data_IF_051171990359
#
_entry.id   IF_051171990359
#
_cell.length_a   1.000
_cell.length_b   1.000
_cell.length_c   1.000
_cell.angle_alpha   90.00
_cell.angle_beta   90.00
_cell.angle_gamma   90.00
#
_symmetry.space_group_name_H-M   'P 1'
#
loop_
_entity.id
_entity.type
_entity.pdbx_description
1 polymer ?
#
# COMPACT_ATOMS: atom_id res chain seq x y z
N UNK A 1 -22.55 39.40 25.84
CA UNK A 1 -22.17 38.04 25.88
C UNK A 1 -22.93 37.06 25.26
N UNK A 2 -22.54 36.70 23.83
CA UNK A 2 -23.26 35.33 23.52
C UNK A 2 -22.64 34.65 23.40
N UNK A 3 -23.43 32.94 23.88
CA UNK A 3 -22.99 31.64 24.21
C UNK A 3 -23.61 31.19 22.80
N UNK A 4 -22.64 30.70 21.68
CA UNK A 4 -23.43 30.30 21.19
C UNK A 4 -23.27 28.09 21.24
N UNK A 5 -24.70 28.03 21.53
CA UNK A 5 -24.55 26.61 22.03
C UNK A 5 -24.80 25.70 20.39
N UNK A 6 -23.51 25.37 20.25
CA UNK A 6 -23.21 24.18 19.00
C UNK A 6 -24.26 23.39 19.23
N UNK A 7 -25.00 22.56 18.29
CA UNK A 7 -26.03 21.36 18.09
C UNK A 7 -25.14 19.99 18.04
N UNK A 8 -25.98 19.65 18.33
CA UNK A 8 -25.03 18.22 18.48
C UNK A 8 -25.30 16.89 17.48
N UNK A 9 -24.80 17.41 16.72
CA UNK A 9 -24.79 16.01 15.47
C UNK A 9 -25.33 15.09 15.69
N UNK A 10 -26.53 14.59 15.76
CA UNK A 10 -26.59 13.08 15.95
C UNK A 10 -26.63 11.98 14.97
N UNK A 11 -25.68 10.93 14.68
CA UNK A 11 -25.38 10.28 13.44
C UNK A 11 -27.18 9.42 13.59
N UNK A 12 -27.57 9.31 12.30
CA UNK A 12 -28.42 9.02 11.25
C UNK A 12 -28.45 7.27 11.89
N UNK A 13 -29.76 7.10 11.80
CA UNK A 13 -30.64 5.92 12.91
C UNK A 13 -29.32 4.40 12.30
N UNK A 14 -29.41 4.37 10.88
CA UNK A 14 -28.54 3.72 10.61
C UNK A 14 -27.48 3.51 10.75
N UNK A 15 -26.40 4.31 11.33
CA UNK A 15 -25.20 4.14 11.84
C UNK A 15 -25.25 4.12 13.17
N UNK A 16 -25.96 4.08 14.09
CA UNK A 16 -26.07 3.96 15.71
C UNK A 16 -25.38 2.44 15.66
N UNK A 17 -25.47 1.64 15.10
CA UNK A 17 -24.92 0.64 15.34
C UNK A 17 -23.28 0.17 15.28
N UNK A 18 -22.78 0.82 14.69
CA UNK A 18 -21.27 0.93 14.75
C UNK A 18 -20.89 1.88 16.01
N UNK A 19 -21.52 2.02 17.04
CA UNK A 19 -21.19 2.56 17.78
C UNK A 19 -20.93 1.84 19.08
N UNK A 20 -21.75 0.84 18.82
CA UNK A 20 -21.84 -0.07 19.76
C UNK A 20 -20.96 -1.30 20.14
N UNK A 21 -19.82 -0.86 19.51
CA UNK A 21 -18.18 -1.96 19.21
C UNK A 21 -17.57 -1.28 20.34
N UNK A 22 -18.04 -0.06 20.75
CA UNK A 22 -16.50 0.65 21.79
C UNK A 22 -17.33 0.76 23.04
N UNK A 23 -18.10 0.30 23.76
CA UNK A 23 -18.45 0.44 25.44
C UNK A 23 -18.70 -1.04 25.94
N UNK A 24 -17.67 -1.84 26.27
CA UNK A 24 -17.98 -3.23 27.56
C UNK A 24 -16.84 -2.48 28.41
N UNK A 25 -17.54 -1.81 29.01
CA UNK A 25 -17.28 -2.16 31.24
C UNK A 25 -17.62 -1.29 31.84
N UNK A 26 -18.78 -1.81 33.12
CA UNK A 26 -18.78 -1.31 33.93
C UNK A 26 -19.87 -1.76 34.55
N UNK A 27 -20.05 -2.00 35.72
CA UNK A 27 -20.10 -3.22 36.68
C UNK A 27 -20.94 -3.82 37.72
N UNK A 28 -21.07 -4.83 38.15
CA UNK A 28 -22.06 -5.15 39.32
C UNK A 28 -21.87 -6.49 39.84
N UNK A 29 -21.31 -6.34 41.08
CA UNK A 29 -20.99 -7.79 41.89
C UNK A 29 -21.76 -8.39 42.71
N UNK A 30 -22.07 -9.65 42.85
CA UNK A 30 -22.13 -10.77 43.39
C UNK A 30 -22.07 -12.12 42.64
N UNK A 31 -21.48 -13.55 42.72
CA UNK A 31 -21.38 -13.96 44.41
C UNK A 31 -20.07 -14.96 44.45
N UNK A 32 -19.58 -15.37 45.58
CA UNK A 32 -18.91 -16.38 45.74
C UNK A 32 -19.42 -17.62 46.35
N UNK A 33 -18.45 -18.67 46.19
CA UNK A 33 -17.19 -19.22 46.65
C UNK A 33 -16.68 -20.66 46.08
N UNK A 34 -15.35 -20.22 45.72
CA UNK A 34 -14.29 -21.50 46.26
C UNK A 34 -14.20 -22.44 45.46
N UNK A 35 -13.32 -22.77 44.57
CA UNK A 35 -12.28 -23.55 44.75
C UNK A 35 -11.58 -24.28 43.47
N UNK A 36 -9.65 -24.21 43.79
CA UNK A 36 -8.71 -25.33 43.30
C UNK A 36 -8.26 -24.55 41.84
N UNK A 37 -6.91 -24.54 41.74
CA UNK A 37 -6.04 -24.87 41.11
C UNK A 37 -5.60 -23.62 40.23
N UNK A 38 -4.24 -23.56 39.80
CA UNK A 38 -3.15 -22.82 39.40
C UNK A 38 -2.96 -24.09 38.55
N UNK A 39 -1.77 -24.24 37.18
CA UNK A 39 -0.99 -22.91 36.72
C UNK A 39 -0.94 -22.87 35.16
N UNK A 40 -0.06 -22.13 34.58
CA UNK A 40 0.67 -21.88 33.53
C UNK A 40 0.12 -21.51 32.01
N UNK A 41 0.77 -20.85 31.72
CA UNK A 41 1.35 -20.27 30.23
C UNK A 41 0.29 -20.21 28.82
N UNK A 42 0.06 -19.38 27.71
CA UNK A 42 1.40 -19.00 26.94
C UNK A 42 0.76 -18.28 26.09
N UNK A 43 1.50 -17.40 25.36
CA UNK A 43 1.27 -16.41 24.36
C UNK A 43 0.13 -17.22 23.27
N UNK A 44 -0.35 -16.57 22.26
CA UNK A 44 0.04 -16.43 21.21
C UNK A 44 -0.75 -14.77 20.59
N UNK A 45 0.17 -14.36 20.15
CA UNK A 45 0.66 -13.57 19.03
C UNK A 45 -0.30 -13.31 18.01
N UNK A 46 -0.47 -12.34 17.23
CA UNK A 46 -1.54 -12.03 16.83
C UNK A 46 -1.43 -12.42 15.33
N UNK A 47 -2.54 -13.14 14.95
CA UNK A 47 -2.69 -14.16 13.37
C UNK A 47 -2.62 -13.15 12.78
N UNK A 48 -1.76 -12.41 11.92
CA UNK A 48 -1.67 -11.67 10.69
C UNK A 48 -1.93 -12.88 9.52
N UNK A 49 -3.51 -12.61 9.52
CA UNK A 49 -4.53 -13.12 7.94
C UNK A 49 -3.84 -12.33 7.24
N UNK A 50 -2.85 -13.10 6.43
CA UNK A 50 -2.26 -13.28 5.11
C UNK A 50 -3.32 -13.46 4.08
N UNK A 51 -4.22 -11.84 3.88
CA UNK A 51 -4.59 -11.72 2.65
C UNK A 51 -4.17 -11.92 1.11
N UNK A 52 -4.17 -13.16 0.88
CA UNK A 52 -3.88 -14.04 0.16
C UNK A 52 -5.05 -13.66 -1.58
N UNK A 53 -3.97 -12.84 -2.02
CA UNK A 53 -4.61 -11.55 -3.30
C UNK A 53 -4.46 -12.39 -4.25
N UNK A 54 -5.89 -13.09 -4.55
CA UNK A 54 -6.51 -14.22 -5.43
C UNK A 54 -6.55 -13.04 -7.22
N UNK A 55 -5.60 -13.61 -7.55
CA UNK A 55 -5.89 -12.82 -9.38
C UNK A 55 -7.86 -13.05 -9.54
N UNK A 56 -8.26 -11.47 -9.73
CA UNK A 56 -9.25 -11.24 -10.09
C UNK A 56 -9.17 -11.37 -11.66
N UNK A 57 -9.85 -12.52 -11.87
CA UNK A 57 -9.93 -12.58 -13.09
C UNK A 57 -11.21 -12.16 -13.74
N UNK A 58 -10.72 -11.30 -14.90
CA UNK A 58 -12.10 -10.34 -15.48
C UNK A 58 -12.16 -9.21 -15.60
N UNK A 59 -11.00 -7.97 -15.11
CA UNK A 59 -11.60 -6.52 -15.24
C UNK A 59 -10.85 -6.57 -16.63
N UNK A 60 -11.28 -5.19 -17.49
CA UNK A 60 -10.57 -5.53 -19.23
C UNK A 60 -9.65 -5.09 -19.13
N UNK A 61 -9.12 -5.04 -19.82
CA UNK A 61 -7.00 -5.37 -20.15
C UNK A 61 -6.89 -3.94 -19.33
N UNK A 62 -6.25 -3.37 -17.87
CA UNK A 62 -5.78 -3.11 -17.22
C UNK A 62 -4.80 -1.87 -17.99
N UNK A 63 -5.27 -0.81 -18.39
CA UNK A 63 -4.37 -0.20 -19.13
C UNK A 63 -2.84 0.06 -18.52
N UNK A 64 -2.64 0.52 -17.68
CA UNK A 64 -1.72 0.73 -16.41
C UNK A 64 -1.10 -0.29 -16.86
N UNK A 65 -1.53 -1.74 -16.38
CA UNK A 65 -0.16 -2.77 -16.28
C UNK A 65 -0.05 -3.09 -18.02
N UNK A 66 -0.78 -2.83 -19.11
CA UNK A 66 -0.05 -2.55 -19.78
C UNK A 66 1.18 -1.79 -20.37
N UNK A 67 1.28 -0.62 -19.57
CA UNK A 67 2.40 0.38 -19.98
C UNK A 67 3.63 0.07 -18.97
N UNK A 68 3.45 -0.44 -17.90
CA UNK A 68 4.48 -0.92 -17.23
C UNK A 68 5.95 -1.29 -17.27
N UNK A 69 5.61 -2.15 -18.61
CA UNK A 69 6.77 -2.76 -19.38
C UNK A 69 7.70 -1.23 -19.83
N UNK A 70 7.14 -0.56 -20.56
CA UNK A 70 7.26 0.72 -21.20
C UNK A 70 7.70 1.58 -20.47
N UNK A 71 6.98 2.03 -19.49
CA UNK A 71 7.54 2.87 -18.31
C UNK A 71 8.71 2.74 -17.56
N UNK A 72 8.54 1.07 -17.16
CA UNK A 72 9.83 0.94 -16.53
C UNK A 72 11.35 0.82 -17.08
N UNK A 73 11.14 0.43 -18.66
CA UNK A 73 12.37 0.61 -19.70
C UNK A 73 12.05 2.18 -19.65
N UNK A 74 11.96 3.28 -19.45
CA UNK A 74 12.14 4.44 -19.66
C UNK A 74 12.60 5.27 -18.69
N UNK A 75 11.94 4.77 -17.27
CA UNK A 75 12.79 4.69 -15.84
C UNK A 75 14.27 5.02 -15.75
N UNK A 76 14.86 3.09 -16.42
CA UNK A 76 16.05 2.90 -16.65
C UNK A 76 16.74 3.52 -17.55
N UNK A 77 16.33 3.76 -18.32
CA UNK A 77 16.89 4.86 -19.75
C UNK A 77 17.75 3.76 -20.39
N UNK A 78 17.46 3.74 -22.20
CA UNK A 78 18.97 3.19 -22.73
C UNK A 78 20.09 3.30 -22.44
N UNK A 79 20.97 3.91 -21.44
CA UNK A 79 22.42 4.05 -21.00
C UNK A 79 23.04 3.71 -19.90
N UNK A 80 21.88 2.45 -18.87
CA UNK A 80 22.09 1.90 -17.66
C UNK A 80 21.85 0.05 -18.05
N UNK A 81 23.16 -0.63 -18.16
CA UNK A 81 22.92 -1.83 -18.44
C UNK A 81 22.32 -2.54 -17.87
N UNK A 82 21.16 -2.97 -18.25
CA UNK A 82 20.53 -3.78 -17.34
C UNK A 82 20.57 -4.67 -16.34
N UNK A 83 21.98 -5.28 -16.44
CA UNK A 83 22.79 -6.57 -15.58
C UNK A 83 23.62 -6.14 -14.41
N UNK A 84 23.43 -4.89 -13.92
CA UNK A 84 24.04 -4.27 -12.62
C UNK A 84 23.03 -4.73 -11.09
N UNK A 85 23.35 -5.54 -10.75
CA UNK A 85 22.96 -6.24 -9.59
C UNK A 85 22.61 -5.15 -8.89
N UNK A 86 21.34 -4.74 -7.95
CA UNK A 86 21.37 -3.57 -7.43
C UNK A 86 20.96 -1.94 -8.27
N UNK A 87 19.89 -2.19 -9.42
CA UNK A 87 19.83 -0.77 -10.14
C UNK A 87 19.04 0.09 -9.40
N UNK A 88 19.67 1.28 -8.61
CA UNK A 88 19.20 2.24 -7.73
C UNK A 88 18.65 3.46 -9.07
N UNK A 89 17.13 3.75 -8.62
CA UNK A 89 16.60 4.82 -9.35
C UNK A 89 16.19 5.84 -8.84
N UNK A 90 16.80 7.44 -8.76
CA UNK A 90 16.02 8.64 -7.70
C UNK A 90 15.03 8.59 -8.81
N UNK A 91 14.31 9.22 -7.52
CA UNK A 91 12.47 9.82 -7.37
C UNK A 91 12.53 10.70 -8.62
N UNK A 92 13.57 11.14 -9.03
CA UNK A 92 13.67 12.27 -10.79
C UNK A 92 13.81 11.23 -11.28
N UNK A 93 14.30 10.55 -11.59
CA UNK A 93 14.39 9.68 -12.70
C UNK A 93 13.28 8.88 -13.22
N UNK A 94 12.46 8.77 -11.84
CA UNK A 94 11.67 7.96 -11.88
C UNK A 94 9.85 8.67 -12.23
N UNK A 95 10.07 10.43 -12.09
CA UNK A 95 9.10 11.64 -12.21
C UNK A 95 9.37 11.72 -13.86
N UNK A 96 10.97 11.73 -13.99
CA UNK A 96 10.85 11.90 -15.41
C UNK A 96 10.50 11.18 -16.36
N UNK A 97 10.27 10.04 -16.50
CA UNK A 97 9.95 8.74 -16.78
C UNK A 97 8.55 8.71 -17.20
N UNK A 98 7.80 9.66 -16.20
CA UNK A 98 6.54 9.82 -15.99
C UNK A 98 6.21 11.44 -16.22
N UNK A 99 6.74 12.10 -16.72
CA UNK A 99 6.60 13.36 -16.86
C UNK A 99 5.91 13.53 -18.24
N UNK A 100 5.48 12.45 -19.39
CA UNK A 100 4.97 12.79 -20.40
C UNK A 100 3.92 12.83 -20.40
N UNK A 101 3.27 11.87 -18.94
CA UNK A 101 1.89 11.53 -18.81
C UNK A 101 1.40 12.34 -17.89
N UNK A 102 2.05 13.14 -17.33
CA UNK A 102 1.50 14.18 -16.18
C UNK A 102 0.35 14.75 -16.75
N UNK A 103 -0.50 15.03 -15.39
CA UNK A 103 -1.39 15.70 -15.58
C UNK A 103 -1.73 16.56 -14.68
N UNK A 104 -2.32 17.97 -14.49
CA UNK A 104 -2.39 18.56 -13.55
C UNK A 104 -3.47 18.17 -12.82
N UNK A 105 -3.27 17.41 -10.81
CA UNK A 105 -4.46 17.10 -10.18
C UNK A 105 -4.44 15.83 -10.42
N UNK A 106 -3.88 15.16 -11.16
CA UNK A 106 -4.11 13.75 -11.30
C UNK A 106 -2.99 13.15 -10.53
N UNK A 107 -3.64 11.60 -10.07
CA UNK A 107 -2.37 10.34 -9.54
C UNK A 107 -2.10 9.39 -10.28
N UNK A 108 -1.91 9.94 -11.30
CA UNK A 108 -1.33 8.75 -12.20
C UNK A 108 -0.09 8.32 -12.03
N UNK A 109 0.88 9.48 -11.78
CA UNK A 109 2.04 8.60 -11.20
C UNK A 109 2.21 8.27 -9.82
N UNK A 110 1.79 8.58 -8.54
CA UNK A 110 1.61 8.06 -7.67
C UNK A 110 0.57 6.27 -7.46
N UNK A 111 -0.40 6.43 -9.16
CA UNK A 111 -0.80 4.66 -9.50
C UNK A 111 -0.16 3.94 -9.69
N UNK A 112 0.91 4.48 -10.70
CA UNK A 112 1.87 3.11 -11.63
C UNK A 112 3.29 2.82 -10.37
N UNK A 113 3.60 3.92 -9.84
CA UNK A 113 4.27 3.37 -8.42
C UNK A 113 4.21 2.63 -7.68
N UNK A 114 2.92 2.95 -7.17
CA UNK A 114 2.12 1.71 -6.25
C UNK A 114 2.27 0.16 -6.71
N UNK A 115 1.33 0.98 -8.19
CA UNK A 115 1.29 -0.53 -8.86
C UNK A 115 3.13 -1.34 -9.49
N UNK A 116 3.64 -0.58 -9.75
CA UNK A 116 5.16 -1.01 -9.99
C UNK A 116 5.70 -2.22 -8.59
N UNK A 117 5.65 -1.11 -7.65
CA UNK A 117 6.04 -1.60 -5.80
C UNK A 117 5.19 -2.76 -5.41
N UNK A 118 3.84 -2.65 -5.79
CA UNK A 118 2.63 -3.57 -5.06
C UNK A 118 2.99 -5.42 -6.28
N UNK A 119 3.51 -4.79 -7.26
CA UNK A 119 3.67 -6.20 -8.37
C UNK A 119 5.06 -6.52 -8.20
N UNK A 120 5.91 -5.90 -6.98
CA UNK A 120 7.40 -6.34 -6.86
C UNK A 120 8.47 -5.85 -7.99
N UNK A 121 8.01 -5.16 -9.02
CA UNK A 121 9.02 -4.60 -9.70
C UNK A 121 9.93 -3.53 -9.09
N UNK A 122 9.50 -3.22 -8.39
CA UNK A 122 10.41 -1.76 -7.68
C UNK A 122 9.98 -2.19 -6.16
N UNK A 123 11.69 -1.79 -5.38
CA UNK A 123 11.10 -1.88 -4.08
C UNK A 123 11.82 -0.16 -3.42
N UNK A 124 11.08 0.21 -2.85
CA UNK A 124 11.74 1.71 -2.48
C UNK A 124 12.43 1.64 -1.25
N UNK A 125 13.84 2.24 -1.15
CA UNK A 125 14.34 2.55 -0.12
C UNK A 125 14.59 4.32 0.11
N UNK A 126 14.72 3.59 1.68
CA UNK A 126 14.86 4.73 2.58
C UNK A 126 13.19 4.93 2.83
N UNK A 127 13.04 6.56 3.57
CA UNK A 127 12.15 7.40 4.15
C UNK A 127 11.21 7.50 2.96
N UNK A 128 9.72 8.03 3.10
CA UNK A 128 8.75 8.28 1.99
C UNK A 128 8.58 9.73 2.48
N UNK A 129 8.11 10.64 1.39
CA UNK A 129 8.12 12.58 1.36
C UNK A 129 6.18 12.01 1.63
N UNK A 130 5.81 13.19 1.96
CA UNK A 130 4.61 13.87 1.83
C UNK A 130 3.46 13.27 1.08
N UNK A 131 4.18 13.04 -0.19
CA UNK A 131 3.20 12.37 -1.02
C UNK A 131 3.25 11.08 -1.23
N UNK A 132 4.04 10.20 -0.38
CA UNK A 132 4.40 8.77 -0.58
C UNK A 132 4.99 8.29 -1.35
N UNK A 133 5.61 8.98 -2.00
CA UNK A 133 6.94 8.81 -2.81
C UNK A 133 7.87 8.45 -2.02
N UNK A 134 9.10 7.51 -2.47
CA UNK A 134 10.63 6.92 -1.59
C UNK A 134 11.50 7.69 -2.60
N UNK A 135 12.39 8.53 -1.94
CA UNK A 135 13.35 8.94 -2.54
C UNK A 135 14.38 8.29 -3.78
N UNK A 136 14.97 6.67 -2.73
CA UNK A 136 15.35 5.74 -4.20
C UNK A 136 14.18 4.59 -3.99
N UNK A 137 14.28 4.29 -5.60
CA UNK A 137 13.82 2.74 -5.72
C UNK A 137 15.09 1.80 -6.31
N UNK A 138 14.82 0.57 -5.93
CA UNK A 138 15.83 -0.44 -6.79
C UNK A 138 14.95 -0.87 -6.95
N UNK A 139 15.40 -1.65 -8.67
CA UNK A 139 15.10 -2.49 -9.62
C UNK A 139 14.82 -3.83 -9.26
N UNK A 140 13.93 -4.65 -8.94
CA UNK A 140 14.03 -5.93 -8.26
C UNK A 140 14.55 -6.80 -10.30
N UNK A 141 14.95 -8.14 -9.43
CA UNK A 141 15.24 -9.03 -10.66
C UNK A 141 13.80 -9.37 -11.84
N UNK A 142 12.60 -9.29 -11.01
CA UNK A 142 11.51 -9.18 -11.62
C UNK A 142 10.98 -8.17 -12.37
N UNK A 143 11.36 -6.32 -12.07
CA UNK A 143 11.13 -5.81 -12.98
C UNK A 143 12.46 -5.43 -14.12
N UNK A 144 13.33 -6.30 -13.47
CA UNK A 144 14.30 -6.24 -15.20
C UNK A 144 13.68 -7.33 -16.00
N UNK A 145 13.82 -8.61 -15.75
CA UNK A 145 12.66 -9.55 -16.41
C UNK A 145 12.12 -8.96 -17.54
N UNK A 146 11.03 -8.31 -16.53
CA UNK A 146 9.76 -7.34 -17.45
C UNK A 146 10.10 -7.04 -18.51
N UNK A 147 11.29 -5.94 -18.32
CA UNK A 147 11.86 -5.03 -19.42
C UNK A 147 12.61 -6.17 -20.79
N UNK A 148 13.38 -6.80 -20.12
CA UNK A 148 13.80 -8.09 -20.87
C UNK A 148 13.06 -8.13 -22.23
N UNK A 149 11.73 -9.05 -21.62
CA UNK A 149 10.87 -9.84 -22.39
C UNK A 149 10.33 -9.04 -23.25
N UNK A 150 10.30 -7.46 -22.91
CA UNK A 150 9.47 -6.59 -23.78
C UNK A 150 10.21 -5.51 -24.50
N UNK A 151 11.42 -5.62 -24.41
CA UNK A 151 12.55 -4.59 -25.22
C UNK A 151 13.88 -4.90 -26.30
N UNK A 152 14.25 -5.82 -25.30
CA UNK A 152 14.82 -6.64 -26.22
C UNK A 152 14.29 -7.96 -27.40
N UNK A 153 13.66 -7.93 -28.67
CA UNK A 153 13.69 -9.19 -29.44
C UNK A 153 15.10 -9.44 -29.52
N UNK A 154 15.14 -10.75 -29.40
CA UNK A 154 16.48 -11.47 -29.37
C UNK A 154 16.94 -11.41 -31.00
#
# INVERSE_FOLDING_TARGET
MSTTRKPAFRLPEHLRRLRQGAAEDAPSSRERPSTSRTPTADKPSPSRTSAKNAPSESSPPDRITSLLPSLLAAMIGDTRPADSAGLLLRQEDVLAALAPYHRPKSRFEMLVIRKLVGEGYLKPRGARDKHGFSGVYEVTPKGRDLVRKHVRPG
#
